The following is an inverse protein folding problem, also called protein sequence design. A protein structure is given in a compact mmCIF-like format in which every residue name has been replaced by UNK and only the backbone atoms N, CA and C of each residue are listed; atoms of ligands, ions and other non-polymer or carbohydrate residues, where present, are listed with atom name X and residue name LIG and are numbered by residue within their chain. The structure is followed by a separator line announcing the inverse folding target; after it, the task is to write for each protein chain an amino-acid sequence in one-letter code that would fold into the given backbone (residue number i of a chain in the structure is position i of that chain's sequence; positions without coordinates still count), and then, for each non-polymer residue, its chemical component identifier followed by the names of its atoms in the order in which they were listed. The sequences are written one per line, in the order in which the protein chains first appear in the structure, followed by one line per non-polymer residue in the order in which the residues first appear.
data_IF_754738656070
#
_entry.id   IF_754738656070
#
_cell.length_a   1.000
_cell.length_b   1.000
_cell.length_c   1.000
_cell.angle_alpha   90.00
_cell.angle_beta   90.00
_cell.angle_gamma   90.00
#
_symmetry.space_group_name_H-M   'P 1'
#
loop_
_entity.id
_entity.type
_entity.pdbx_description
1 polymer ?
#
# COMPACT_ATOMS: atom_id res chain seq x y z
N UNK A 1 16.57 -3.53 0.35
CA UNK A 1 16.29 -2.18 1.34
C UNK A 1 17.13 -2.89 2.87
N UNK A 2 17.51 -1.52 2.93
CA UNK A 2 18.49 -1.33 4.41
C UNK A 2 17.45 -2.04 5.59
N UNK A 3 17.92 -2.98 6.51
CA UNK A 3 16.98 -3.27 7.83
C UNK A 3 16.46 -1.89 8.21
N UNK A 4 17.04 -0.90 8.46
CA UNK A 4 16.92 0.15 9.25
C UNK A 4 15.31 0.58 8.42
N UNK A 5 15.57 0.72 6.70
CA UNK A 5 13.94 1.31 6.33
C UNK A 5 12.89 -0.09 6.45
N UNK A 6 13.27 -1.10 6.39
CA UNK A 6 12.43 -2.13 6.93
C UNK A 6 11.75 -2.15 7.73
N UNK A 7 12.31 -1.81 9.12
CA UNK A 7 11.96 -1.87 10.55
C UNK A 7 10.58 -0.38 9.98
N UNK A 8 11.11 0.28 9.72
CA UNK A 8 10.08 1.73 9.62
C UNK A 8 9.01 1.25 9.10
N UNK A 9 8.90 0.52 7.98
CA UNK A 9 8.14 0.05 6.77
C UNK A 9 6.95 -1.38 7.94
N UNK A 10 7.78 -2.51 8.82
CA UNK A 10 7.43 -2.59 9.59
C UNK A 10 6.25 -2.05 11.04
N UNK A 11 7.03 -1.07 11.40
CA UNK A 11 6.04 -0.28 12.41
C UNK A 11 4.98 0.20 11.69
N UNK A 12 5.22 0.76 10.40
CA UNK A 12 3.59 1.44 9.57
C UNK A 12 3.03 0.46 9.33
N UNK A 13 3.30 -0.82 8.98
CA UNK A 13 2.08 -1.68 8.87
C UNK A 13 1.19 -2.29 10.19
N UNK A 14 2.56 -2.58 11.44
CA UNK A 14 1.88 -2.56 12.91
C UNK A 14 0.86 -1.53 12.96
N UNK A 15 0.90 -0.12 12.79
CA UNK A 15 0.57 0.79 12.92
C UNK A 15 -0.92 0.75 12.47
N UNK A 16 -0.95 0.30 10.94
CA UNK A 16 -2.29 0.32 10.29
C UNK A 16 -3.20 -1.19 10.77
N UNK A 17 -2.42 -1.80 11.63
CA UNK A 17 -3.18 -3.04 13.10
C UNK A 17 -3.93 -2.00 13.48
N UNK A 18 -3.34 -1.54 14.54
CA UNK A 18 -3.55 -1.07 15.69
C UNK A 18 -4.89 0.01 14.88
N UNK A 19 -4.64 1.22 13.94
CA UNK A 19 -5.56 1.70 14.01
C UNK A 19 -6.99 0.78 13.29
N UNK A 20 -6.67 -0.12 12.86
CA UNK A 20 -7.92 -0.93 12.34
C UNK A 20 -8.44 -1.39 13.60
N UNK A 21 -8.02 -1.77 14.44
CA UNK A 21 -8.77 -2.55 15.72
C UNK A 21 -9.38 -1.20 16.51
N UNK A 22 -9.60 -0.14 16.30
CA UNK A 22 -10.46 0.94 16.76
C UNK A 22 -11.42 0.99 15.62
N UNK A 23 -11.68 0.52 14.99
CA UNK A 23 -12.67 0.35 13.83
C UNK A 23 -14.04 -1.04 13.96
N UNK A 24 -15.00 -0.80 13.88
CA UNK A 24 -16.19 -1.24 14.47
C UNK A 24 -15.83 -2.54 13.49
N UNK A 25 -15.26 -3.00 12.46
CA UNK A 25 -14.97 -4.30 11.38
C UNK A 25 -14.87 -5.60 12.21
N UNK A 26 -14.89 -6.69 11.41
CA UNK A 26 -14.68 -7.85 12.29
C UNK A 26 -13.39 -8.02 11.48
N UNK A 27 -12.29 -9.15 12.29
CA UNK A 27 -10.69 -8.83 12.43
C UNK A 27 -10.40 -9.42 11.29
N UNK A 28 -11.33 -10.28 10.17
CA UNK A 28 -10.82 -10.72 8.96
C UNK A 28 -11.12 -10.00 8.27
N UNK A 29 -11.91 -8.93 7.95
CA UNK A 29 -12.04 -7.41 6.74
C UNK A 29 -10.82 -7.22 7.04
N UNK A 30 -9.84 -6.93 7.74
CA UNK A 30 -8.25 -6.39 7.48
C UNK A 30 -7.45 -7.39 6.16
N UNK A 31 -7.45 -8.94 6.26
CA UNK A 31 -6.42 -9.38 5.75
C UNK A 31 -7.41 -9.77 4.58
N UNK A 32 -8.43 -9.73 4.46
CA UNK A 32 -9.14 -9.91 3.36
C UNK A 32 -9.31 -8.95 2.04
N UNK A 33 -9.48 -7.22 2.65
CA UNK A 33 -9.16 -6.55 1.75
C UNK A 33 -7.93 -5.68 1.87
N UNK A 34 -6.55 -6.61 2.43
CA UNK A 34 -5.51 -5.94 2.45
C UNK A 34 -4.75 -6.01 0.77
N UNK A 35 -5.36 -7.36 0.39
CA UNK A 35 -4.63 -7.47 -1.09
C UNK A 35 -5.52 -6.79 -2.14
N UNK A 36 -6.46 -6.09 -1.47
CA UNK A 36 -7.50 -5.34 -2.84
C UNK A 36 -6.35 -4.42 -3.75
N UNK A 37 -5.46 -3.69 -2.89
CA UNK A 37 -4.88 -2.90 -3.76
C UNK A 37 -4.38 -3.60 -4.62
N UNK A 38 -3.69 -4.39 -4.73
CA UNK A 38 -3.28 -5.11 -6.32
C UNK A 38 -4.12 -5.51 -7.19
N UNK A 39 -5.20 -5.07 -7.15
CA UNK A 39 -5.94 -5.15 -8.20
C UNK A 39 -5.86 -4.23 -9.25
N UNK A 40 -5.17 -3.39 -8.88
CA UNK A 40 -4.48 -2.03 -9.76
C UNK A 40 -3.38 -2.60 -10.50
N UNK A 41 -2.50 -3.98 -10.23
CA UNK A 41 -2.06 -4.30 -11.39
C UNK A 41 -3.10 -4.85 -12.50
N UNK A 42 -3.66 -4.71 -12.57
CA UNK A 42 -4.43 -5.19 -13.59
C UNK A 42 -4.50 -3.86 -14.77
N UNK A 43 -3.60 -3.01 -14.63
CA UNK A 43 -3.49 -2.25 -15.49
C UNK A 43 -2.32 -2.55 -16.69
N UNK A 44 -1.49 -3.52 -16.16
CA UNK A 44 -0.13 -4.08 -17.02
C UNK A 44 -1.02 -4.62 -17.84
N UNK A 45 -2.12 -5.24 -17.82
CA UNK A 45 -3.01 -5.47 -19.28
C UNK A 45 -2.80 -5.13 -20.58
N UNK A 46 -2.84 -3.32 -20.16
CA UNK A 46 -2.74 -2.84 -21.65
C UNK A 46 -1.47 -2.25 -21.61
N UNK A 47 -0.59 -1.92 -21.08
CA UNK A 47 0.92 -1.48 -21.65
C UNK A 47 1.38 -1.32 -19.81
N UNK A 48 2.81 -0.75 -19.63
CA UNK A 48 3.60 -0.83 -18.48
C UNK A 48 3.48 0.65 -18.30
N UNK A 49 2.82 1.48 -19.03
CA UNK A 49 2.68 3.18 -18.16
C UNK A 49 1.56 3.18 -17.49
N UNK A 50 0.09 2.87 -18.44
CA UNK A 50 -1.06 2.75 -17.13
C UNK A 50 -0.74 1.69 -16.55
N UNK A 51 -0.35 0.09 -16.25
CA UNK A 51 0.33 -0.33 -14.70
C UNK A 51 1.34 0.36 -13.89
N UNK A 52 1.78 1.22 -14.35
CA UNK A 52 2.93 1.70 -13.35
C UNK A 52 1.75 2.91 -12.33
N UNK A 53 1.25 3.80 -13.36
CA UNK A 53 0.53 4.85 -12.57
C UNK A 53 -0.41 4.39 -11.66
N UNK A 54 -1.52 3.14 -12.01
CA UNK A 54 -2.42 2.77 -11.51
C UNK A 54 -1.92 1.95 -10.30
N UNK A 55 -1.38 1.34 -9.84
CA UNK A 55 -0.47 0.43 -9.27
C UNK A 55 -0.18 1.98 -8.47
N UNK A 56 1.24 2.60 -8.90
CA UNK A 56 1.63 3.51 -7.66
C UNK A 56 0.33 4.27 -7.32
N UNK A 57 -0.68 4.89 -7.73
CA UNK A 57 -2.37 5.55 -7.01
C UNK A 57 -1.92 4.65 -6.21
N UNK A 58 -2.73 3.37 -6.01
CA UNK A 58 -3.10 2.97 -4.61
C UNK A 58 -1.77 2.12 -3.96
N UNK A 59 -0.46 2.42 -4.26
CA UNK A 59 0.44 1.64 -3.35
C UNK A 59 1.07 3.43 -2.60
N UNK A 60 0.50 4.65 -3.30
CA UNK A 60 1.16 6.03 -2.74
C UNK A 60 0.90 6.18 -1.00
N UNK A 61 1.58 5.98 -0.01
CA UNK A 61 0.99 6.76 1.22
C UNK A 61 0.75 7.94 1.24
N UNK A 62 0.97 8.99 0.78
CA UNK A 62 0.48 10.04 0.70
C UNK A 62 -1.03 10.22 0.53
N UNK A 63 -1.18 9.56 -0.45
CA UNK A 63 -2.97 8.95 -0.44
C UNK A 63 -3.98 8.30 0.39
N UNK A 64 -2.68 7.19 0.94
CA UNK A 64 -3.64 6.67 1.69
C UNK A 64 -3.63 7.14 3.02
N UNK A 65 -2.55 8.46 3.57
CA UNK A 65 -2.70 9.16 4.37
C UNK A 65 -3.66 10.33 4.46
N UNK A 66 -3.93 10.45 3.19
CA UNK A 66 -5.01 11.87 3.03
C UNK A 66 -6.38 10.87 3.11
N UNK A 67 -6.55 10.48 2.68
CA UNK A 67 -8.24 9.64 2.67
C UNK A 67 -8.20 8.82 3.62
N UNK A 68 -7.30 8.42 4.73
CA UNK A 68 -6.90 8.50 6.37
C UNK A 68 -7.70 9.29 7.13
N UNK A 69 -6.74 10.52 6.98
CA UNK A 69 -7.01 11.65 7.65
C UNK A 69 -8.39 12.16 7.29
N UNK A 70 -9.31 12.69 6.09
CA UNK A 70 -9.89 12.80 5.78
C UNK A 70 -11.46 12.00 6.16
N UNK A 71 -11.62 10.69 6.15
CA UNK A 71 -12.41 9.59 6.54
C UNK A 71 -12.22 10.04 8.68
N UNK A 72 -11.26 10.41 9.26
CA UNK A 72 -11.17 10.19 10.92
C UNK A 72 -11.54 11.79 10.61
N UNK A 73 -11.37 12.90 10.41
CA UNK A 73 -11.76 13.99 10.48
C UNK A 73 -13.32 14.60 10.18
N UNK A 74 -13.66 13.66 8.99
CA UNK A 74 -15.15 13.50 8.61
C UNK A 74 -15.88 12.79 9.32
N UNK A 75 -15.35 11.93 9.97
CA UNK A 75 -15.86 10.41 11.38
C UNK A 75 -16.79 9.61 10.00
N UNK A 76 -16.08 9.45 8.81
CA UNK A 76 -16.49 8.17 7.90
C UNK A 76 -15.94 7.40 7.80
N UNK A 77 -16.11 5.83 9.01
CA UNK A 77 -15.60 4.82 9.19
C UNK A 77 -14.58 3.92 8.00
N UNK A 78 -15.77 3.91 7.13
CA UNK A 78 -15.37 3.66 5.67
C UNK A 78 -14.20 4.37 4.95
N UNK A 79 -14.29 5.73 5.14
CA UNK A 79 -13.00 6.04 4.53
C UNK A 79 -11.63 6.04 5.48
N UNK A 80 -11.85 5.86 6.35
CA UNK A 80 -10.80 5.74 7.50
C UNK A 80 -10.60 4.54 6.92
N UNK A 81 -11.31 3.07 7.09
CA UNK A 81 -10.77 2.19 6.74
C UNK A 81 -9.96 1.76 5.43
N UNK A 82 -10.08 2.37 4.01
CA UNK A 82 -9.56 2.38 3.00
C UNK A 82 -8.38 3.55 3.04
N UNK A 83 -8.14 4.16 3.74
CA UNK A 83 -7.01 5.15 3.86
C UNK A 83 -5.99 3.87 4.49
N UNK A 84 -6.63 2.95 5.79
CA UNK A 84 -5.77 2.44 6.42
C UNK A 84 -5.50 1.17 5.75
N UNK A 85 -6.06 0.32 4.56
CA UNK A 85 -5.99 -0.82 3.83
C UNK A 85 -4.92 -0.11 2.89
N UNK A 86 -5.43 1.01 2.25
CA UNK A 86 -3.74 1.81 1.49
C UNK A 86 -2.55 1.57 2.42
N UNK A 87 -2.37 2.31 3.22
CA UNK A 87 -1.66 2.47 4.19
C UNK A 87 -0.66 1.21 4.80
N UNK A 88 -1.47 0.21 5.26
CA UNK A 88 -0.88 -0.87 5.45
C UNK A 88 -0.51 -1.78 4.61
N UNK A 89 -1.04 -1.79 3.05
CA UNK A 89 -0.25 -3.10 1.94
C UNK A 89 0.53 -2.11 1.48
N UNK A 90 0.66 -1.01 1.59
CA UNK A 90 1.48 -0.02 0.46
C UNK A 90 3.16 -0.52 1.66
N UNK A 91 2.78 -0.31 3.26
CA UNK A 91 3.93 -0.55 4.11
C UNK A 91 4.25 -1.92 3.57
N UNK A 92 3.16 -3.19 3.72
CA UNK A 92 3.58 -4.46 3.42
C UNK A 92 4.34 -4.95 2.07
N UNK A 93 3.99 -4.00 1.22
CA UNK A 93 4.20 -4.52 -0.31
C UNK A 93 6.36 -3.91 0.05
N UNK A 94 6.17 -2.55 0.58
CA UNK A 94 7.94 -2.20 0.85
C UNK A 94 8.27 -3.20 1.73
N UNK A 95 8.09 -4.35 2.87
CA UNK A 95 8.70 -5.50 3.71
C UNK A 95 9.11 -6.29 2.75
N UNK A 96 8.61 -6.49 1.77
CA UNK A 96 9.09 -7.71 0.61
C UNK A 96 9.60 -7.26 -0.60
N UNK A 97 9.98 -5.45 -0.27
CA UNK A 97 10.78 -5.39 -1.26
C UNK A 97 9.73 -4.93 -2.84
N UNK A 98 9.00 -5.32 -2.34
CA UNK A 98 7.71 -3.93 -4.02
C UNK A 98 8.05 -2.81 -3.70
N UNK A 99 7.77 -1.89 -4.46
CA UNK A 99 7.66 -0.67 -3.96
C UNK A 99 7.19 0.42 -5.59
N UNK A 100 6.82 1.43 -5.14
CA UNK A 100 6.48 2.37 -6.81
C UNK A 100 7.49 2.10 -7.85
N UNK A 101 6.14 1.90 -8.98
CA UNK A 101 7.07 1.05 -10.27
C UNK A 101 7.44 2.34 -11.06
N UNK A 102 8.43 2.18 -11.80
CA UNK A 102 8.11 3.38 -13.20
C UNK A 102 8.04 2.81 -14.33
N UNK A 103 7.45 3.54 -15.69
CA UNK A 103 6.65 3.32 -16.04
C UNK A 103 7.19 2.51 -17.41
N UNK A 104 8.86 2.18 -17.29
CA UNK A 104 9.57 1.49 -18.00
C UNK A 104 9.65 0.06 -17.69
N UNK A 105 9.01 -0.59 -16.99
CA UNK A 105 9.53 -2.01 -16.13
C UNK A 105 8.66 -2.75 -15.08
N UNK A 106 7.43 -3.61 -14.65
CA UNK A 106 6.99 -3.92 -13.92
C UNK A 106 8.02 -3.88 -12.48
N UNK A 107 9.58 -4.96 -13.04
CA UNK A 107 10.34 -4.94 -12.00
C UNK A 107 11.33 -3.88 -11.73
N UNK A 108 11.32 -2.65 -12.38
CA UNK A 108 11.62 -1.29 -11.92
C UNK A 108 10.87 -0.59 -11.16
N UNK A 109 11.80 -0.81 -9.75
CA UNK A 109 10.81 0.34 -8.66
C UNK A 109 12.07 1.30 -8.30
N UNK A 110 11.48 2.07 -7.04
CA UNK A 110 12.12 3.30 -6.27
C UNK A 110 13.15 2.46 -5.59
N UNK A 111 12.67 0.87 -5.26
CA UNK A 111 14.23 0.33 -4.22
C UNK A 111 14.75 0.02 -4.82
N UNK A 112 14.99 0.12 -6.68
CA UNK A 112 15.86 -0.67 -7.45
C UNK A 112 14.79 -1.79 -8.39
N UNK A 113 15.77 -2.52 -9.09
CA UNK A 113 15.12 -3.67 -9.75
C UNK A 113 14.99 -4.85 -9.18
N UNK A 114 13.84 -5.34 -9.11
CA UNK A 114 13.72 -7.10 -8.26
C UNK A 114 14.19 -8.13 -8.44
N UNK A 115 14.85 -8.12 -9.41
CA UNK A 115 15.38 -9.39 -9.80
C UNK A 115 16.83 -9.25 -9.64
N UNK A 116 17.53 -7.98 -9.32
CA UNK A 116 18.70 -7.89 -8.64
C UNK A 116 18.32 -8.57 -7.02
N UNK A 117 19.66 -9.47 -6.42
CA UNK A 117 19.41 -10.07 -5.57
C UNK A 117 20.04 -8.79 -4.65
N UNK A 118 19.20 -7.54 -3.49
CA UNK A 118 19.45 -6.91 -3.03
C UNK A 118 20.31 -7.27 -2.11
#
# INVERSE_FOLDING_TARGET
MNTLLKAEEVAQFALSIILFAQLDYAWWVFPAFLLLPDLSMLGYLLNSKVGARLYNLFHHKLLAIIILTLGFWANHSELSFAGIILFGHSAMDRIFGYGLKYEDDFKHTHLGWMDKKA
#
